data_IF_915540063112
#
_entry.id   IF_915540063112
#
_cell.length_a   1.000
_cell.length_b   1.000
_cell.length_c   1.000
_cell.angle_alpha   90.00
_cell.angle_beta   90.00
_cell.angle_gamma   90.00
#
_symmetry.space_group_name_H-M   'P 1'
#
loop_
_entity.id
_entity.type
_entity.pdbx_description
1 polymer ?
#
# COMPACT_ATOMS: atom_id res chain seq x y z
N UNK A 1 18.71 18.64 5.16
CA UNK A 1 18.77 17.11 5.03
C UNK A 1 18.39 16.68 3.32
N UNK A 2 19.04 16.11 2.82
CA UNK A 2 18.75 15.57 1.32
C UNK A 2 17.38 14.88 1.60
N UNK A 3 16.41 14.44 0.52
CA UNK A 3 15.82 13.90 0.75
C UNK A 3 15.06 12.88 -0.71
N UNK A 4 14.52 12.08 -0.88
CA UNK A 4 13.89 11.45 -2.45
C UNK A 4 12.54 12.13 -2.43
N UNK A 5 12.84 13.07 -3.73
CA UNK A 5 11.01 13.22 -4.74
C UNK A 5 10.74 12.06 -5.44
N UNK A 6 9.49 11.37 -4.57
CA UNK A 6 8.93 10.33 -5.48
C UNK A 6 7.60 10.96 -6.45
N UNK A 7 7.86 10.93 -7.43
CA UNK A 7 6.96 11.35 -8.65
C UNK A 7 6.21 10.36 -8.41
N UNK A 8 4.93 10.32 -8.88
CA UNK A 8 3.88 9.13 -9.37
C UNK A 8 2.60 9.61 -9.91
N UNK A 9 1.61 9.17 -10.26
CA UNK A 9 0.36 8.86 -10.52
C UNK A 9 -0.62 8.40 -8.73
N UNK A 10 -1.41 9.68 -8.94
CA UNK A 10 -2.62 9.26 -7.87
C UNK A 10 -4.26 9.22 -8.41
N UNK A 11 -4.32 7.48 -7.73
CA UNK A 11 -5.79 7.37 -8.25
C UNK A 11 -6.57 8.20 -7.59
N UNK A 12 -7.75 9.15 -7.52
CA UNK A 12 -7.89 9.49 -6.69
C UNK A 12 -9.25 8.94 -6.16
N UNK A 13 -10.07 7.63 -6.69
CA UNK A 13 -11.40 7.33 -6.07
C UNK A 13 -10.67 5.98 -5.26
N UNK A 14 -9.69 6.05 -4.91
CA UNK A 14 -9.04 4.70 -3.93
C UNK A 14 -8.09 5.23 -3.16
N UNK A 15 -7.21 6.23 -3.46
CA UNK A 15 -6.18 7.58 -3.02
C UNK A 15 -5.12 6.58 -3.19
N UNK A 16 -4.54 5.05 -4.01
CA UNK A 16 -3.61 5.06 -4.35
C UNK A 16 -2.36 5.70 -5.42
N UNK A 17 -1.28 5.61 -4.42
CA UNK A 17 -0.36 6.22 -5.28
C UNK A 17 0.99 5.36 -6.02
N UNK A 18 0.69 5.50 -6.88
CA UNK A 18 1.58 4.76 -7.67
C UNK A 18 2.94 5.14 -7.99
N UNK A 19 4.18 4.95 -7.51
CA UNK A 19 5.50 5.77 -8.11
C UNK A 19 6.03 5.07 -9.20
N UNK A 20 6.33 6.76 -9.89
CA UNK A 20 6.44 6.32 -11.50
C UNK A 20 8.09 6.69 -11.62
N UNK A 21 8.38 7.42 -10.79
CA UNK A 21 9.85 8.48 -10.99
C UNK A 21 10.44 8.61 -9.61
N UNK A 22 11.81 8.49 -9.24
CA UNK A 22 12.17 9.01 -8.19
C UNK A 22 13.29 10.05 -8.60
N UNK A 23 13.67 11.15 -7.80
CA UNK A 23 14.77 12.13 -7.97
C UNK A 23 14.90 12.20 -6.58
N UNK A 24 16.44 12.74 -6.11
CA UNK A 24 17.16 12.94 -5.00
C UNK A 24 17.21 14.58 -5.01
N UNK A 25 16.75 14.77 -3.75
CA UNK A 25 16.50 16.83 -3.66
C UNK A 25 17.67 16.84 -2.78
N UNK A 26 19.00 17.27 -3.22
CA UNK A 26 20.06 17.84 -2.56
C UNK A 26 19.66 19.15 -1.76
N UNK A 27 19.88 18.98 -0.30
CA UNK A 27 19.74 20.28 0.77
C UNK A 27 21.32 21.07 0.30
N UNK A 28 22.24 20.99 -0.27
CA UNK A 28 23.47 21.62 -0.08
C UNK A 28 24.01 21.83 1.02
N UNK A 29 23.91 20.95 1.94
CA UNK A 29 24.61 21.39 3.51
C UNK A 29 25.52 20.60 3.36
N UNK A 30 26.86 21.21 3.81
CA UNK A 30 28.42 20.72 3.78
C UNK A 30 28.49 19.58 5.60
N UNK A 31 27.10 19.78 6.27
CA UNK A 31 27.14 18.84 7.36
C UNK A 31 26.23 17.79 6.83
N UNK A 32 25.74 17.64 5.84
CA UNK A 32 24.99 16.42 5.14
C UNK A 32 26.02 15.57 3.92
N UNK A 33 26.01 14.23 5.02
CA UNK A 33 27.08 13.49 3.88
C UNK A 33 26.38 13.08 2.65
N UNK A 34 25.01 13.09 2.02
CA UNK A 34 24.36 12.81 0.98
C UNK A 34 24.56 13.77 0.56
N UNK A 35 24.71 15.21 0.67
CA UNK A 35 25.00 16.60 0.01
C UNK A 35 26.04 16.42 -0.79
N UNK A 36 25.70 17.41 -2.16
CA UNK A 36 27.01 17.70 -3.12
C UNK A 36 28.32 18.55 -2.66
N UNK A 37 27.90 19.62 -1.68
CA UNK A 37 28.47 20.60 -0.76
C UNK A 37 29.08 19.69 0.13
N UNK A 38 29.14 18.57 0.45
CA UNK A 38 29.43 17.98 1.43
C UNK A 38 31.11 17.48 1.23
N UNK A 39 32.14 18.03 2.28
CA UNK A 39 33.38 17.40 1.92
C UNK A 39 34.00 15.97 1.63
N UNK A 40 34.48 16.07 -0.06
CA UNK A 40 35.13 14.56 0.00
C UNK A 40 36.04 13.98 1.75
N UNK A 41 36.28 12.80 1.93
CA UNK A 41 36.70 12.54 2.31
C UNK A 41 36.43 12.30 4.25
N UNK A 42 35.66 13.95 4.66
CA UNK A 42 34.93 14.07 6.02
C UNK A 42 34.39 12.63 6.37
N UNK A 43 34.82 12.18 7.74
CA UNK A 43 34.35 11.25 8.60
C UNK A 43 34.05 11.51 10.25
N UNK A 44 33.29 12.58 9.86
CA UNK A 44 32.95 13.41 11.11
C UNK A 44 31.76 13.05 11.84
N UNK A 45 31.85 12.81 13.27
CA UNK A 45 30.18 12.15 13.47
C UNK A 45 29.12 13.24 13.78
N UNK A 46 29.32 14.53 13.78
CA UNK A 46 28.68 15.85 13.51
C UNK A 46 28.45 15.81 12.55
N UNK A 47 28.14 14.66 11.13
CA UNK A 47 27.71 15.13 9.92
C UNK A 47 26.00 14.23 10.04
N UNK A 48 25.32 14.58 9.47
CA UNK A 48 24.09 14.09 9.36
C UNK A 48 24.31 12.82 8.20
N UNK A 49 24.08 11.91 8.42
CA UNK A 49 24.14 10.21 8.18
C UNK A 49 22.92 9.43 7.63
N UNK A 50 22.05 10.63 7.64
CA UNK A 50 20.50 9.81 7.05
C UNK A 50 20.23 10.64 6.09
N UNK A 51 18.87 10.32 5.49
CA UNK A 51 18.36 11.68 4.58
C UNK A 51 16.84 11.65 5.15
N UNK A 52 15.95 12.50 5.06
CA UNK A 52 14.52 13.00 5.36
C UNK A 52 13.84 11.95 4.59
N UNK A 53 12.58 11.75 5.04
CA UNK A 53 11.48 11.17 4.45
C UNK A 53 11.15 11.45 3.19
N UNK A 54 11.35 10.64 2.46
CA UNK A 54 10.99 10.89 1.05
C UNK A 54 9.61 11.19 0.78
N UNK A 55 9.24 12.77 0.19
CA UNK A 55 8.12 13.26 -0.20
C UNK A 55 7.21 12.61 -1.65
N UNK A 56 5.99 12.15 -1.76
CA UNK A 56 5.52 12.05 -2.63
C UNK A 56 4.90 13.11 -3.49
N UNK A 57 4.85 13.27 -4.34
CA UNK A 57 4.38 14.39 -5.65
C UNK A 57 3.60 13.80 -6.78
N UNK A 58 2.37 13.97 -6.56
CA UNK A 58 1.60 13.58 -8.01
C UNK A 58 1.44 14.34 -9.10
N UNK A 59 2.21 13.73 -9.67
CA UNK A 59 2.24 14.67 -11.31
C UNK A 59 1.40 14.24 -12.15
N UNK A 60 0.72 13.08 -11.91
CA UNK A 60 -0.38 12.54 -12.30
C UNK A 60 -1.61 12.57 -11.64
N UNK A 61 -3.12 12.67 -12.18
CA UNK A 61 -3.94 12.40 -11.05
C UNK A 61 -5.42 11.61 -12.07
N UNK A 62 -5.35 10.58 -11.64
CA UNK A 62 -6.48 9.49 -12.44
C UNK A 62 -7.65 9.74 -11.62
N UNK A 63 -9.01 9.87 -12.91
CA UNK A 63 -10.34 9.97 -11.88
C UNK A 63 -10.76 8.26 -11.83
N UNK A 64 -10.16 7.68 -12.42
CA UNK A 64 -10.51 6.21 -11.98
C UNK A 64 -9.43 5.22 -10.95
N UNK A 65 -10.00 3.98 -10.19
CA UNK A 65 -9.41 3.12 -9.14
C UNK A 65 -7.80 2.78 -10.13
N UNK A 66 -7.12 2.25 -8.86
CA UNK A 66 -5.74 2.03 -9.27
C UNK A 66 -5.89 0.20 -10.24
N UNK A 67 -5.20 0.09 -10.61
CA UNK A 67 -5.71 -1.57 -11.49
C UNK A 67 -5.62 -2.58 -10.38
N UNK A 68 -5.36 -2.70 -9.26
CA UNK A 68 -5.12 -3.54 -8.23
C UNK A 68 -6.61 -3.46 -7.26
N UNK A 69 -7.52 -1.88 -7.00
CA UNK A 69 -8.48 -2.11 -6.84
C UNK A 69 -9.56 -1.71 -7.68
N UNK A 70 -9.03 -1.99 -8.86
CA UNK A 70 -10.40 -1.90 -10.20
C UNK A 70 -10.48 -3.59 -10.19
N UNK A 71 -9.41 -4.28 -9.81
CA UNK A 71 -9.10 -5.81 -9.98
C UNK A 71 -10.57 -6.32 -8.64
N UNK A 72 -10.19 -5.92 -7.11
CA UNK A 72 -10.44 -6.36 -6.20
C UNK A 72 -11.80 -5.79 -6.39
N UNK A 73 -12.51 -5.18 -6.96
CA UNK A 73 -13.92 -4.44 -7.22
C UNK A 73 -14.57 -5.57 -7.74
N UNK A 74 -13.87 -6.07 -9.03
CA UNK A 74 -14.01 -6.62 -10.18
C UNK A 74 -14.65 -8.10 -9.20
N UNK A 75 -13.68 -8.78 -8.61
CA UNK A 75 -13.78 -9.72 -8.02
C UNK A 75 -14.72 -10.16 -6.76
N UNK A 76 -14.88 -8.81 -6.09
CA UNK A 76 -16.01 -8.54 -5.04
C UNK A 76 -17.25 -9.00 -6.06
N UNK A 77 -17.15 -8.13 -6.79
CA UNK A 77 -18.56 -7.90 -7.49
C UNK A 77 -18.94 -9.39 -8.16
N UNK A 78 -18.26 -10.49 -8.73
CA UNK A 78 -18.10 -11.50 -9.30
C UNK A 78 -18.80 -12.54 -8.07
N UNK A 79 -17.92 -12.18 -6.91
CA UNK A 79 -18.74 -13.14 -5.59
C UNK A 79 -19.65 -12.88 -4.91
N UNK A 80 -20.21 -11.68 -5.15
CA UNK A 80 -21.92 -11.09 -4.80
C UNK A 80 -22.79 -11.47 -5.99
N UNK A 81 -22.69 -11.56 -7.28
CA UNK A 81 -23.61 -12.68 -8.18
C UNK A 81 -23.57 -13.47 -8.00
N UNK A 82 -22.73 -14.39 -8.12
CA UNK A 82 -22.75 -15.81 -6.92
C UNK A 82 -23.67 -16.13 -6.21
N UNK A 83 -23.05 -15.36 -5.44
CA UNK A 83 -23.78 -15.66 -3.75
C UNK A 83 -25.43 -15.15 -4.35
N UNK A 84 -25.76 -13.80 -4.86
CA UNK A 84 -27.07 -13.78 -5.42
C UNK A 84 -27.85 -14.89 -6.20
N UNK A 85 -26.86 -15.02 -7.11
CA UNK A 85 -27.70 -16.44 -7.97
C UNK A 85 -27.77 -17.32 -7.28
N UNK A 86 -27.06 -17.81 -6.00
CA UNK A 86 -26.97 -19.25 -5.20
C UNK A 86 -28.11 -18.74 -4.49
N UNK A 87 -29.04 -17.53 -3.97
CA UNK A 87 -29.79 -17.04 -3.30
C UNK A 87 -31.32 -16.86 -3.74
N UNK A 88 -30.69 -16.82 -5.44
CA UNK A 88 -31.85 -17.19 -5.94
C UNK A 88 -32.63 -18.39 -6.61
N UNK A 89 -31.82 -19.66 -6.23
CA UNK A 89 -32.39 -20.93 -7.03
C UNK A 89 -32.94 -21.72 -5.46
N UNK A 90 -32.72 -21.23 -4.35
CA UNK A 90 -33.50 -21.05 -3.69
C UNK A 90 -33.43 -22.86 -2.53
N UNK A 91 -32.01 -22.78 -1.75
CA UNK A 91 -31.99 -23.58 -0.46
C UNK A 91 -30.47 -23.21 -0.19
N UNK A 92 -30.31 -23.11 0.96
CA UNK A 92 -28.92 -23.09 1.78
C UNK A 92 -29.21 -24.93 2.03
N UNK A 93 -27.72 -25.22 2.44
CA UNK A 93 -27.59 -26.37 2.76
C UNK A 93 -28.25 -26.48 4.09
N UNK A 94 -29.06 -27.39 4.22
CA UNK A 94 -29.09 -27.68 5.83
C UNK A 94 -28.01 -28.08 6.28
N UNK A 95 -27.31 -27.83 7.72
CA UNK A 95 -26.45 -27.91 8.23
C UNK A 95 -26.96 -29.03 8.94
N UNK A 96 -26.47 -30.35 8.98
CA UNK A 96 -27.15 -31.34 9.48
C UNK A 96 -27.60 -31.18 11.08
N UNK A 97 -28.37 -30.81 11.38
CA UNK A 97 -28.55 -31.15 12.96
C UNK A 97 -27.54 -31.96 13.93
N UNK A 98 -26.39 -31.36 14.26
CA UNK A 98 -25.76 -32.26 14.60
C UNK A 98 -26.31 -33.49 15.83
N UNK A 99 -26.37 -34.47 15.23
CA UNK A 99 -26.17 -35.59 16.28
C UNK A 99 -25.63 -35.49 17.07
N UNK A 100 -26.45 -35.46 18.73
CA UNK A 100 -25.67 -35.43 20.14
C UNK A 100 -24.23 -36.45 19.57
N UNK A 101 -23.33 -35.55 20.43
CA UNK A 101 -22.20 -35.91 21.07
C UNK A 101 -21.30 -35.31 22.15
N UNK A 102 -22.22 -34.65 23.29
CA UNK A 102 -21.19 -34.06 24.37
C UNK A 102 -20.13 -35.13 24.69
N UNK A 103 -19.22 -34.76 24.49
CA UNK A 103 -18.08 -36.36 24.95
C UNK A 103 -17.60 -34.98 26.40
N UNK A 104 -18.01 -35.25 27.37
CA UNK A 104 -17.40 -34.91 28.36
C UNK A 104 -16.06 -35.29 28.46
N UNK A 105 -15.18 -34.11 29.18
CA UNK A 105 -13.79 -35.06 29.42
C UNK A 105 -13.88 -34.77 30.87
N UNK A 106 -13.83 -36.03 31.32
CA UNK A 106 -13.44 -36.43 32.95
C UNK A 106 -12.41 -37.38 33.30
N UNK A 107 -11.46 -36.56 33.79
CA UNK A 107 -10.24 -37.72 34.49
C UNK A 107 -9.01 -37.71 33.94
#
# INVERSE_FOLDING_TARGET
>A
MCHNIVYGRLHQPCGCFIPMSTEKHDCNSPRCVFSTSHPPGCRSRACENMMNVPRQVPIRRSPVNCPDCARDKGERARLNALKEAWRAQGSPPQTPAGAGGVSTWSG
#
